data_IF_337276872756
#
_entry.id   IF_337276872756
#
_cell.length_a   1.000
_cell.length_b   1.000
_cell.length_c   1.000
_cell.angle_alpha   90.00
_cell.angle_beta   90.00
_cell.angle_gamma   90.00
#
_symmetry.space_group_name_H-M   'P 1'
#
loop_
_entity.id
_entity.type
_entity.pdbx_description
1 polymer ?
#
# COMPACT_ATOMS: atom_id res chain seq x y z
N UNK A 1 -20.62 11.81 23.49
CA UNK A 1 -20.27 12.19 21.84
C UNK A 1 -19.22 11.68 21.46
N UNK A 2 -17.99 10.99 22.11
CA UNK A 2 -16.77 10.54 21.70
C UNK A 2 -17.12 8.92 21.33
N UNK A 3 -18.12 8.26 22.22
CA UNK A 3 -18.35 7.25 21.20
C UNK A 3 -18.76 6.83 20.00
N UNK A 4 -19.77 7.82 19.08
CA UNK A 4 -20.17 7.57 17.97
C UNK A 4 -19.45 7.68 16.79
N UNK A 5 -17.69 8.20 17.12
CA UNK A 5 -17.00 8.71 15.76
C UNK A 5 -15.87 7.71 15.77
N UNK A 6 -15.94 6.15 16.68
CA UNK A 6 -14.75 5.31 17.05
C UNK A 6 -15.75 4.35 16.35
N UNK A 7 -17.05 3.96 16.24
CA UNK A 7 -17.89 3.37 15.59
C UNK A 7 -17.68 3.49 13.59
N UNK A 8 -18.12 4.61 13.11
CA UNK A 8 -17.77 5.10 12.43
C UNK A 8 -16.71 5.34 11.81
N UNK A 9 -15.65 4.86 11.78
CA UNK A 9 -13.92 4.46 11.31
C UNK A 9 -14.12 3.01 11.30
N UNK A 10 -14.26 2.48 12.04
CA UNK A 10 -14.75 0.75 12.11
C UNK A 10 -15.18 0.57 10.79
N UNK A 11 -16.56 0.74 10.64
CA UNK A 11 -17.29 0.43 9.39
C UNK A 11 -17.17 1.14 7.89
N UNK A 12 -16.23 2.38 7.94
CA UNK A 12 -15.64 2.73 6.94
C UNK A 12 -14.31 1.83 6.47
N UNK A 13 -13.51 1.14 7.72
CA UNK A 13 -12.00 0.81 7.30
C UNK A 13 -13.11 -1.10 6.77
N UNK A 14 -13.53 -1.71 7.67
CA UNK A 14 -14.84 -2.48 6.73
C UNK A 14 -15.02 -2.98 5.41
N UNK A 15 -15.20 -1.15 4.92
CA UNK A 15 -15.95 -0.82 3.56
C UNK A 15 -13.81 -1.03 2.79
N UNK A 16 -13.52 -0.61 3.64
CA UNK A 16 -12.06 -0.92 2.57
C UNK A 16 -11.55 -2.57 2.34
N UNK A 17 -11.88 -3.28 3.71
CA UNK A 17 -11.17 -4.24 3.62
C UNK A 17 -12.08 -5.50 2.89
N UNK A 18 -12.66 -5.31 1.51
CA UNK A 18 -13.30 -5.89 1.26
C UNK A 18 -12.38 -6.98 0.64
N UNK A 19 -12.83 -8.28 0.24
CA UNK A 19 -11.78 -9.32 -0.41
C UNK A 19 -11.80 -9.23 -1.77
N UNK A 20 -10.44 -8.26 -2.24
CA UNK A 20 -10.22 -8.25 -3.88
C UNK A 20 -11.00 -9.61 -4.82
N UNK A 21 -11.11 -10.63 -4.36
CA UNK A 21 -10.95 -11.69 -5.28
C UNK A 21 -12.32 -12.98 -5.16
N UNK A 22 -13.37 -11.68 -5.05
CA UNK A 22 -14.63 -11.84 -4.86
C UNK A 22 -15.07 -12.13 -6.59
N UNK A 23 -15.15 -13.37 -7.53
CA UNK A 23 -14.97 -13.21 -8.66
C UNK A 23 -16.31 -13.80 -8.70
N UNK A 24 -16.59 -13.46 -10.69
CA UNK A 24 -18.43 -13.55 -10.62
C UNK A 24 -18.66 -15.20 -10.86
N UNK A 25 -17.66 -15.85 -10.59
CA UNK A 25 -18.04 -17.18 -10.44
C UNK A 25 -17.60 -17.96 -9.48
N UNK A 26 -17.85 -17.26 -8.14
CA UNK A 26 -17.30 -18.08 -6.63
C UNK A 26 -18.80 -19.01 -6.53
N UNK A 27 -18.37 -20.46 -6.25
CA UNK A 27 -19.36 -21.18 -5.90
C UNK A 27 -20.11 -21.26 -4.03
N UNK A 28 -19.22 -20.41 -3.88
CA UNK A 28 -19.47 -20.34 -2.48
C UNK A 28 -21.17 -19.11 -2.18
N UNK A 29 -22.39 -19.93 -1.29
CA UNK A 29 -23.26 -19.25 -1.05
C UNK A 29 -23.49 -17.79 -0.56
N UNK A 30 -22.50 -17.78 -0.20
CA UNK A 30 -22.05 -16.20 0.42
C UNK A 30 -21.78 -15.38 -0.18
N UNK A 31 -20.65 -15.69 -1.49
CA UNK A 31 -20.07 -14.77 -1.77
C UNK A 31 -21.24 -14.06 -3.21
N UNK A 32 -22.36 -14.78 -3.15
CA UNK A 32 -23.71 -14.34 -4.73
C UNK A 32 -24.06 -13.13 -3.74
N UNK A 33 -24.25 -12.93 -2.69
CA UNK A 33 -24.83 -11.71 -1.65
C UNK A 33 -23.96 -10.63 -1.78
N UNK A 34 -22.47 -10.60 -2.07
CA UNK A 34 -21.69 -9.19 -1.45
C UNK A 34 -21.32 -8.77 -2.64
N UNK A 35 -21.98 -7.68 -2.75
CA UNK A 35 -21.73 -6.42 -4.00
C UNK A 35 -20.48 -6.32 -4.65
N UNK A 36 -20.04 -6.15 -6.12
CA UNK A 36 -19.05 -6.14 -6.53
C UNK A 36 -17.94 -5.41 -5.91
N UNK A 37 -16.61 -5.36 -5.51
CA UNK A 37 -15.75 -4.43 -4.45
C UNK A 37 -15.51 -3.41 -5.62
N UNK A 38 -15.66 -3.12 -6.66
CA UNK A 38 -15.87 -1.42 -7.17
C UNK A 38 -16.50 -0.91 -7.01
N UNK A 39 -17.68 -1.40 -6.80
CA UNK A 39 -19.31 -0.75 -6.04
C UNK A 39 -18.93 -0.70 -4.92
N UNK A 40 -18.16 -0.88 -3.74
CA UNK A 40 -17.64 -0.59 -2.22
C UNK A 40 -17.05 -0.03 -2.34
N UNK A 41 -15.66 -0.28 -3.13
CA UNK A 41 -14.86 1.38 -2.90
C UNK A 41 -15.03 2.67 -3.39
N UNK A 42 -16.02 2.71 -4.98
CA UNK A 42 -16.58 3.89 -5.14
C UNK A 42 -17.30 4.32 -3.98
N UNK A 43 -18.11 3.82 -3.49
CA UNK A 43 -19.25 4.50 -2.01
C UNK A 43 -18.28 4.53 -1.08
N UNK A 44 -17.11 4.03 -0.85
CA UNK A 44 -16.23 4.36 0.21
C UNK A 44 -15.39 5.87 0.10
N UNK A 45 -14.98 5.48 -1.38
CA UNK A 45 -14.25 7.25 -2.18
C UNK A 45 -15.61 8.12 -1.46
N UNK A 46 -16.07 8.20 -2.48
CA UNK A 46 -17.38 9.24 -2.31
C UNK A 46 -17.42 9.23 -0.98
N UNK A 47 -17.86 8.50 0.27
CA UNK A 47 -17.91 9.46 1.44
C UNK A 47 -16.46 10.00 2.03
N UNK A 48 -15.54 9.42 1.60
CA UNK A 48 -14.00 10.09 1.90
C UNK A 48 -14.01 11.65 1.39
N UNK A 49 -14.12 11.73 0.20
CA UNK A 49 -14.68 13.04 -0.62
C UNK A 49 -15.64 13.61 0.21
N UNK A 50 -16.61 13.19 0.35
CA UNK A 50 -17.81 14.14 1.33
C UNK A 50 -17.31 14.76 2.38
N UNK A 51 -16.49 13.80 3.33
CA UNK A 51 -15.87 14.27 4.28
C UNK A 51 -14.78 15.12 4.36
N UNK A 52 -14.34 15.22 3.51
CA UNK A 52 -12.87 16.02 2.77
C UNK A 52 -13.47 17.39 2.30
N UNK A 53 -15.10 16.93 1.87
CA UNK A 53 -15.23 18.67 1.54
C UNK A 53 -16.29 19.36 2.25
N UNK A 54 -16.02 18.43 3.81
CA UNK A 54 -17.45 19.18 4.56
C UNK A 54 -16.65 20.38 5.35
N UNK A 55 -15.22 20.04 5.07
CA UNK A 55 -14.46 21.57 5.42
C UNK A 55 -14.44 21.97 7.08
N UNK A 56 -14.47 20.77 7.51
CA UNK A 56 -14.16 20.09 9.07
C UNK A 56 -12.39 20.13 9.39
N UNK A 57 -12.34 21.46 9.54
CA UNK A 57 -10.41 21.78 9.59
C UNK A 57 -9.84 20.19 10.27
N UNK A 58 -9.14 19.03 9.89
CA UNK A 58 -8.44 18.30 10.31
C UNK A 58 -7.27 19.05 10.78
N UNK A 59 -6.99 18.86 12.36
CA UNK A 59 -5.93 19.15 12.73
C UNK A 59 -4.76 19.20 12.08
N UNK A 60 -3.88 19.64 11.85
CA UNK A 60 -2.72 19.63 11.32
C UNK A 60 -2.20 18.37 11.77
N UNK A 61 -1.73 17.05 10.94
CA UNK A 61 -1.06 15.98 10.93
C UNK A 61 0.40 15.92 12.50
N UNK A 62 0.27 15.65 13.42
CA UNK A 62 1.34 15.91 14.29
C UNK A 62 2.36 14.96 13.94
N UNK A 63 3.38 15.45 14.03
CA UNK A 63 5.33 14.88 14.37
C UNK A 63 4.96 13.14 14.53
N UNK A 64 4.26 12.93 15.75
CA UNK A 64 3.75 11.71 15.81
C UNK A 64 2.77 10.78 14.97
N UNK A 65 2.47 11.23 14.74
CA UNK A 65 0.90 10.81 13.48
C UNK A 65 1.68 10.46 12.65
N UNK A 66 2.52 11.50 12.05
CA UNK A 66 3.06 11.41 10.41
C UNK A 66 3.97 10.38 10.52
N UNK A 67 4.64 9.73 12.54
CA UNK A 67 5.54 8.41 12.55
C UNK A 67 4.24 7.40 12.58
N UNK A 68 3.38 7.37 13.08
CA UNK A 68 2.46 6.44 12.98
C UNK A 68 1.94 5.94 11.29
N UNK A 69 1.78 6.77 10.54
CA UNK A 69 1.32 6.43 9.18
C UNK A 69 2.47 5.74 8.57
N UNK A 70 3.56 6.57 8.96
CA UNK A 70 5.21 5.32 8.31
C UNK A 70 5.13 3.99 8.26
N UNK A 71 5.20 4.10 9.84
CA UNK A 71 4.60 2.80 10.45
C UNK A 71 3.31 1.71 9.71
N UNK A 72 2.29 2.49 9.74
CA UNK A 72 1.09 1.54 8.62
C UNK A 72 1.61 1.13 7.05
N UNK A 73 2.69 2.44 6.35
CA UNK A 73 2.78 2.40 5.27
C UNK A 73 3.89 0.80 5.37
N UNK A 74 4.79 0.86 5.76
CA UNK A 74 5.63 0.15 6.55
C UNK A 74 4.95 -1.30 6.49
N UNK A 75 4.49 -1.68 7.12
CA UNK A 75 3.29 -2.73 7.62
C UNK A 75 2.62 -3.50 6.21
N UNK A 76 2.04 -2.54 5.63
CA UNK A 76 1.35 -2.53 4.45
C UNK A 76 2.53 -3.23 3.51
N UNK A 77 2.92 -2.54 2.62
CA UNK A 77 4.27 -2.95 2.19
C UNK A 77 4.90 -4.59 2.26
N UNK A 78 5.17 -4.31 3.64
CA UNK A 78 5.94 -5.99 4.31
C UNK A 78 5.18 -7.18 3.78
N UNK A 79 3.72 -6.96 4.02
CA UNK A 79 2.21 -7.76 3.81
C UNK A 79 2.56 -7.98 2.40
N UNK A 80 2.45 -7.24 1.97
CA UNK A 80 2.61 -7.24 0.04
C UNK A 80 3.80 -7.75 -0.09
N UNK A 81 5.25 -7.76 0.08
CA UNK A 81 6.54 -8.40 -0.33
C UNK A 81 6.46 -9.56 0.32
N UNK A 82 6.09 -10.25 1.28
CA UNK A 82 5.34 -10.96 2.04
C UNK A 82 4.83 -12.19 0.90
N UNK A 83 3.63 -11.66 0.66
CA UNK A 83 3.44 -11.90 0.04
C UNK A 83 3.25 -12.71 -1.64
N UNK A 84 4.55 -12.08 -2.41
CA UNK A 84 4.96 -12.49 -3.50
C UNK A 84 5.74 -13.33 -3.06
N UNK A 85 6.72 -12.92 -2.00
CA UNK A 85 7.65 -13.81 -2.17
C UNK A 85 6.95 -15.90 -1.80
N UNK A 86 6.28 -15.53 -0.80
CA UNK A 86 5.56 -16.87 -0.49
C UNK A 86 5.03 -17.35 -2.03
N UNK A 87 4.52 -16.50 -2.93
CA UNK A 87 4.10 -16.93 -4.04
C UNK A 87 5.09 -17.98 -4.83
N UNK A 88 5.84 -16.79 -5.14
CA UNK A 88 7.62 -16.92 -5.85
C UNK A 88 7.90 -18.79 -5.78
N UNK A 89 8.07 -18.71 -4.24
CA UNK A 89 8.90 -19.86 -3.70
C UNK A 89 7.57 -21.36 -4.03
N UNK A 90 6.17 -20.88 -3.78
CA UNK A 90 5.28 -22.19 -3.77
C UNK A 90 4.94 -22.28 -5.56
N UNK A 91 5.23 -21.40 -6.47
CA UNK A 91 4.77 -22.03 -7.50
C UNK A 91 5.54 -21.58 -8.70
N UNK A 92 6.82 -21.32 -8.67
CA UNK A 92 7.49 -20.65 -9.28
C UNK A 92 7.69 -21.81 -10.75
N UNK A 93 7.62 -23.31 -10.75
CA UNK A 93 8.05 -24.04 -11.47
C UNK A 93 6.72 -24.51 -12.24
N UNK A 94 5.79 -23.77 -12.38
CA UNK A 94 4.43 -24.01 -12.60
C UNK A 94 4.33 -23.17 -14.23
N UNK A 95 3.95 -24.14 -14.97
CA UNK A 95 3.95 -23.75 -16.54
C UNK A 95 2.91 -22.68 -16.74
N UNK A 96 1.86 -22.94 -15.79
CA UNK A 96 0.90 -21.67 -16.17
C UNK A 96 0.40 -21.42 -14.64
N UNK A 97 0.98 -20.45 -14.21
CA UNK A 97 0.16 -19.58 -13.03
C UNK A 97 -0.84 -18.73 -12.94
N UNK A 98 -2.01 -19.16 -13.01
CA UNK A 98 -3.28 -18.18 -13.40
C UNK A 98 -3.29 -17.09 -12.03
N UNK A 99 -2.41 -17.33 -10.85
CA UNK A 99 -2.57 -16.41 -9.79
C UNK A 99 -1.43 -15.32 -9.89
N UNK A 100 -0.59 -15.74 -10.90
CA UNK A 100 0.83 -14.54 -10.36
C UNK A 100 0.40 -13.38 -11.00
N UNK A 101 -1.35 -13.34 -12.34
CA UNK A 101 -1.49 -11.67 -12.52
C UNK A 101 -2.43 -11.30 -11.40
N UNK A 102 -3.29 -11.77 -10.73
CA UNK A 102 -3.99 -11.30 -9.66
C UNK A 102 -2.92 -10.68 -8.15
N UNK A 103 -2.10 -11.31 -7.98
CA UNK A 103 -1.03 -10.97 -7.12
C UNK A 103 -0.21 -9.74 -7.29
N UNK A 104 0.10 -10.01 -8.59
CA UNK A 104 1.13 -8.60 -9.70
C UNK A 104 0.40 -7.33 -9.42
N UNK A 105 -1.20 -7.58 -10.19
CA UNK A 105 -2.07 -6.59 -9.71
C UNK A 105 -2.52 -5.68 -8.40
N UNK A 106 -2.64 -6.86 -8.09
CA UNK A 106 -3.09 -6.03 -6.31
C UNK A 106 -2.00 -5.64 -6.19
N UNK A 107 -0.78 -6.12 -5.95
CA UNK A 107 0.55 -5.27 -5.39
C UNK A 107 0.29 -3.99 -5.70
N UNK A 108 0.84 -4.08 -7.12
CA UNK A 108 0.68 -2.54 -8.19
C UNK A 108 -0.51 -1.57 -7.53
N UNK A 109 -1.65 -1.99 -7.28
CA UNK A 109 -2.72 -1.29 -6.84
C UNK A 109 -2.02 -0.76 -5.68
N UNK A 110 -1.71 -1.24 -4.43
CA UNK A 110 -1.47 -1.20 -3.16
C UNK A 110 -0.20 -0.30 -3.07
N UNK A 111 1.30 -0.30 -3.84
CA UNK A 111 1.91 0.58 -4.44
C UNK A 111 1.95 1.77 -4.87
N UNK A 112 0.49 1.77 -5.79
CA UNK A 112 -0.25 3.32 -6.41
C UNK A 112 -0.80 4.01 -5.18
N UNK A 113 -1.37 3.26 -4.42
CA UNK A 113 -1.98 4.15 -3.18
C UNK A 113 -0.94 4.34 -1.75
N UNK A 114 0.11 3.43 -2.20
CA UNK A 114 1.24 4.68 -1.06
C UNK A 114 2.27 5.21 -1.90
N UNK A 115 2.25 5.24 -2.80
CA UNK A 115 2.50 6.24 -3.41
C UNK A 115 2.32 7.90 -3.46
N UNK A 116 0.85 7.44 -3.73
CA UNK A 116 0.40 9.41 -3.19
C UNK A 116 -0.07 9.44 -2.27
N UNK A 117 -0.35 8.42 -0.99
CA UNK A 117 -0.09 8.58 0.40
C UNK A 117 1.27 9.48 0.53
N UNK A 118 2.31 8.72 0.69
CA UNK A 118 3.72 8.93 0.61
C UNK A 118 3.64 10.45 0.14
N UNK A 119 3.53 10.44 -0.94
CA UNK A 119 3.70 12.07 -1.47
C UNK A 119 2.84 13.04 -0.87
N UNK A 120 2.01 13.07 -0.77
CA UNK A 120 0.76 13.66 0.30
C UNK A 120 1.55 14.30 1.02
N UNK A 121 1.86 13.06 2.10
CA UNK A 121 2.57 12.53 3.54
C UNK A 121 3.69 14.44 3.17
N UNK A 122 5.02 13.77 2.55
CA UNK A 122 5.91 14.31 2.22
C UNK A 122 5.37 16.04 1.57
N UNK A 123 4.56 16.16 1.02
CA UNK A 123 3.48 17.70 1.14
C UNK A 123 3.54 18.08 2.36
N UNK A 124 3.14 17.43 2.89
CA UNK A 124 2.13 18.36 4.76
C UNK A 124 3.65 18.46 5.36
N UNK A 125 4.32 17.65 5.45
CA UNK A 125 5.09 17.54 6.25
C UNK A 125 7.13 17.91 5.63
N UNK A 126 6.48 18.74 4.76
CA UNK A 126 7.94 19.07 4.08
C UNK A 126 8.89 19.68 4.89
N UNK A 127 8.73 20.68 6.37
CA UNK A 127 9.32 21.12 6.69
C UNK A 127 9.97 19.80 8.05
N UNK A 128 9.34 19.15 8.13
CA UNK A 128 9.99 18.19 9.26
C UNK A 128 10.47 17.16 8.38
N UNK A 129 10.52 17.09 7.43
CA UNK A 129 11.47 15.82 6.22
C UNK A 129 12.43 16.83 6.21
N UNK A 130 12.81 18.05 5.90
CA UNK A 130 14.38 18.72 5.64
C UNK A 130 14.81 18.96 6.97
N UNK A 131 14.35 19.18 8.16
CA UNK A 131 14.57 19.59 9.60
C UNK A 131 15.20 17.40 10.16
N UNK A 132 14.29 17.16 9.78
CA UNK A 132 14.80 15.36 10.31
C UNK A 132 16.17 14.93 8.86
N UNK A 133 16.55 15.65 8.07
CA UNK A 133 17.80 15.68 7.30
C UNK A 133 16.89 14.29 5.84
N UNK A 134 15.57 13.91 5.82
CA UNK A 134 15.22 12.78 5.04
C UNK A 134 14.35 13.18 3.75
N UNK A 135 14.96 14.23 3.33
CA UNK A 135 14.62 14.56 2.01
C UNK A 135 14.73 13.73 0.52
N UNK A 136 15.89 13.00 0.40
CA UNK A 136 16.80 12.21 -0.17
C UNK A 136 16.35 10.71 -0.13
N UNK A 137 15.81 10.20 0.95
CA UNK A 137 15.51 8.87 1.26
C UNK A 137 13.28 9.16 1.00
N UNK A 138 12.84 10.26 1.06
CA UNK A 138 11.66 10.24 0.76
C UNK A 138 11.53 9.90 -0.64
N UNK A 139 12.22 10.95 -1.95
CA UNK A 139 12.73 11.06 -2.92
C UNK A 139 12.93 9.71 -3.76
N UNK A 140 13.72 9.04 -3.00
CA UNK A 140 14.45 7.50 -3.48
C UNK A 140 13.16 7.04 -3.65
N UNK A 141 12.59 6.39 -1.98
CA UNK A 141 10.93 5.98 -1.94
C UNK A 141 10.16 5.82 -3.15
N UNK A 142 9.72 7.26 -3.43
CA UNK A 142 9.16 7.70 -3.95
C UNK A 142 9.18 7.04 -5.57
N UNK A 143 10.34 7.34 -6.15
CA UNK A 143 11.15 7.15 -7.55
C UNK A 143 10.88 5.40 -7.32
N UNK A 144 11.39 4.73 -6.37
CA UNK A 144 11.06 2.73 -6.69
C UNK A 144 9.56 3.23 -6.90
N UNK A 145 8.56 3.34 -5.77
CA UNK A 145 7.31 3.38 -6.07
C UNK A 145 6.57 3.85 -6.73
N UNK A 146 7.01 4.65 -7.78
CA UNK A 146 6.36 5.24 -9.15
C UNK A 146 7.39 4.19 -10.32
N UNK A 147 8.32 3.76 -10.15
CA UNK A 147 8.83 2.65 -11.44
C UNK A 147 7.91 1.46 -11.17
N UNK A 148 7.93 0.75 -9.60
CA UNK A 148 6.88 -0.08 -9.39
C UNK A 148 5.70 -0.28 -10.16
N UNK A 149 5.22 0.99 -9.74
CA UNK A 149 3.80 1.68 -10.16
C UNK A 149 3.48 1.71 -11.91
N UNK A 150 4.61 1.89 -12.88
CA UNK A 150 4.25 1.63 -14.14
C UNK A 150 4.43 0.44 -14.70
N UNK A 151 4.98 -0.45 -14.16
CA UNK A 151 5.34 -1.61 -14.77
C UNK A 151 3.99 -2.62 -15.02
N UNK A 152 3.63 -2.57 -16.32
CA UNK A 152 2.79 -3.25 -17.10
C UNK A 152 3.16 -4.26 -18.40
N UNK A 153 3.48 -5.21 -17.86
CA UNK A 153 3.90 -6.92 -18.49
C UNK A 153 2.47 -6.94 -19.08
N UNK A 154 2.76 -7.27 -20.56
CA UNK A 154 1.86 -7.95 -21.18
C UNK A 154 0.84 -9.05 -20.98
N UNK A 155 1.89 -9.74 -19.75
CA UNK A 155 1.13 -11.18 -19.36
C UNK A 155 2.65 -11.15 -18.31
N UNK A 156 1.96 -11.61 -17.08
CA UNK A 156 2.82 -11.99 -15.57
C UNK A 156 3.11 -12.93 -15.65
N UNK A 157 4.41 -13.41 -15.68
CA UNK A 157 5.25 -14.48 -15.56
C UNK A 157 6.20 -14.49 -13.96
N UNK A 158 5.72 -16.45 -13.74
CA UNK A 158 6.46 -16.20 -12.41
C UNK A 158 7.61 -17.68 -12.38
N UNK A 159 8.26 -17.40 -13.90
CA UNK A 159 9.75 -17.82 -14.05
C UNK A 159 10.69 -18.11 -12.82
N UNK A 160 10.87 -19.37 -12.68
CA UNK A 160 11.72 -20.51 -11.93
C UNK A 160 13.19 -19.15 -11.12
N UNK A 161 13.86 -18.68 -10.48
CA UNK A 161 14.95 -17.56 -9.81
C UNK A 161 15.74 -18.71 -11.12
N UNK A 162 16.36 -17.19 -11.95
CA UNK A 162 17.75 -17.71 -12.81
C UNK A 162 17.54 -18.47 -14.38
N UNK A 163 16.35 -18.42 -14.55
CA UNK A 163 15.63 -18.69 -15.45
C UNK A 163 16.08 -17.82 -17.13
N UNK A 164 16.36 -17.71 -17.83
CA UNK A 164 17.11 -17.10 -18.49
C UNK A 164 16.25 -16.74 -20.24
N UNK A 165 15.10 -17.24 -20.35
CA UNK A 165 14.47 -17.58 -20.89
C UNK A 165 13.00 -17.03 -20.88
N UNK A 166 12.72 -16.79 -19.55
CA UNK A 166 11.39 -16.43 -18.71
C UNK A 166 11.85 -15.54 -17.71
N UNK A 167 10.86 -14.36 -17.59
CA UNK A 167 10.95 -13.23 -16.93
C UNK A 167 10.28 -14.11 -15.41
N UNK A 168 10.53 -13.23 -14.84
CA UNK A 168 9.81 -13.31 -13.29
C UNK A 168 9.50 -11.83 -12.88
N UNK A 169 8.44 -11.35 -13.34
CA UNK A 169 7.54 -9.76 -13.17
C UNK A 169 7.45 -9.85 -11.56
N UNK A 170 7.02 -10.89 -10.73
CA UNK A 170 6.95 -10.94 -9.14
C UNK A 170 8.10 -10.79 -8.74
N UNK A 171 9.32 -11.05 -8.81
CA UNK A 171 10.36 -10.66 -8.27
C UNK A 171 11.14 -9.27 -8.26
N UNK A 172 10.74 -8.95 -10.16
CA UNK A 172 11.44 -7.58 -10.03
C UNK A 172 9.95 -6.23 -9.51
N UNK A 173 9.10 -7.21 -9.38
CA UNK A 173 8.08 -6.23 -8.31
C UNK A 173 8.34 -5.95 -7.10
N UNK A 174 8.86 -7.08 -6.57
CA UNK A 174 9.03 -7.26 -5.17
C UNK A 174 10.53 -6.57 -5.21
N UNK A 175 11.54 -6.47 -6.50
CA UNK A 175 12.68 -6.12 -5.71
C UNK A 175 12.46 -4.41 -5.68
N UNK A 176 11.58 -3.76 -6.43
CA UNK A 176 10.84 -2.21 -6.25
C UNK A 176 10.70 -1.88 -4.86
N UNK A 177 9.26 -2.74 -4.71
CA UNK A 177 8.79 -2.86 -3.10
C UNK A 177 10.24 -3.15 -2.41
N UNK A 178 10.93 -3.71 -1.90
CA UNK A 178 11.86 -3.65 -0.68
C UNK A 178 12.51 -2.84 -0.53
N UNK A 179 12.91 -2.05 -1.52
CA UNK A 179 13.64 -0.80 -2.17
C UNK A 179 13.05 0.17 -1.41
N UNK A 180 11.96 0.50 -1.67
CA UNK A 180 10.98 1.54 -1.75
C UNK A 180 10.43 1.53 0.15
N UNK A 181 10.55 -0.19 0.56
CA UNK A 181 9.84 -0.10 1.82
C UNK A 181 11.31 0.32 2.92
N UNK A 182 13.00 -0.04 2.74
CA UNK A 182 14.16 0.10 2.79
C UNK A 182 14.25 1.60 3.42
N UNK A 183 13.75 2.67 2.39
CA UNK A 183 14.00 4.07 2.60
C UNK A 183 12.74 4.32 3.32
N UNK A 184 11.59 3.75 3.27
CA UNK A 184 10.53 4.60 4.09
C UNK A 184 10.82 4.40 5.78
N UNK A 185 11.65 3.31 5.95
CA UNK A 185 11.83 2.40 7.07
C UNK A 185 12.86 3.65 7.81
N UNK A 186 14.29 3.88 6.93
CA UNK A 186 14.80 4.80 7.61
C UNK A 186 13.98 6.51 8.01
N UNK A 187 13.26 6.47 6.76
CA UNK A 187 12.53 7.93 7.18
C UNK A 187 11.59 7.70 8.79
N UNK A 188 11.32 6.31 8.82
CA UNK A 188 9.80 6.51 10.16
C UNK A 188 10.92 6.02 10.90
N UNK A 189 12.10 6.06 11.50
CA UNK A 189 13.13 5.49 12.50
C UNK A 189 13.18 7.19 12.84
N UNK A 190 13.65 7.97 11.39
CA UNK A 190 14.05 9.29 12.00
C UNK A 190 13.39 10.19 12.67
N UNK A 191 12.11 10.26 11.97
CA UNK A 191 11.14 11.01 12.15
C UNK A 191 10.36 10.46 13.83
N UNK A 192 10.75 9.40 14.03
CA UNK A 192 9.62 8.72 15.45
C UNK A 192 11.14 9.36 16.26
N UNK A 193 12.51 8.92 15.87
CA UNK A 193 13.46 9.68 16.90
C UNK A 193 13.41 11.06 17.36
N UNK A 194 12.68 11.59 16.63
CA UNK A 194 12.78 13.03 16.44
C UNK A 194 11.57 13.68 17.61
N UNK A 195 10.16 12.89 16.91
CA UNK A 195 9.07 13.07 18.28
C UNK A 195 9.17 12.67 19.58
N UNK A 196 10.59 11.63 19.60
CA UNK A 196 10.59 11.30 20.85
C UNK A 196 11.15 12.41 22.04
N UNK A 197 11.96 12.81 20.95
CA UNK A 197 13.12 13.94 21.55
C UNK A 197 12.27 15.54 22.07
N UNK A 198 11.12 15.69 21.14
CA UNK A 198 10.22 17.05 21.26
C UNK A 198 9.85 16.19 22.46
N UNK A 199 9.36 15.53 23.25
CA UNK A 199 8.51 15.08 24.13
C UNK A 199 9.05 15.00 25.56
N UNK A 200 10.62 14.96 25.92
CA UNK A 200 11.61 15.08 26.80
C UNK A 200 12.04 17.00 27.13
#
# INVERSE_FOLDING_TARGET
LVRSRGLGDVYKRQLLDYPADIWLFSQTGEDRLAPGSAKQYRKALAKISDFAASGDNLPAIETQEAAYMLSGIENLLERQLSALHKHVLEHNSELLDFKADDIFYRTKGCIYAVYYMLSALSKDHQDLIVETGQYENITAALSFLGEASTLSPASVKNAAPGEVFAANHLLYLGYYLARAQNYIKIVHNSINTYARNQMQ
#
